data_IF_954364598549
#
_entry.id   IF_954364598549
#
_cell.length_a   1.000
_cell.length_b   1.000
_cell.length_c   1.000
_cell.angle_alpha   90.00
_cell.angle_beta   90.00
_cell.angle_gamma   90.00
#
_symmetry.space_group_name_H-M   'P 1'
#
loop_
_entity.id
_entity.type
_entity.pdbx_description
1 polymer ?
#
# COMPACT_ATOMS: atom_id res chain seq x y z
N UNK A 1 28.91 23.78 -11.18
CA UNK A 1 29.77 22.61 -12.16
C UNK A 1 30.60 23.29 -12.91
N UNK A 2 31.58 22.96 -13.48
CA UNK A 2 32.43 23.65 -14.49
C UNK A 2 32.63 21.98 -15.70
N UNK A 3 33.11 22.59 -16.38
CA UNK A 3 33.55 21.02 -17.51
C UNK A 3 34.19 20.30 -16.71
N UNK A 4 35.15 20.84 -16.00
CA UNK A 4 35.97 19.68 -15.42
C UNK A 4 35.72 18.52 -14.75
N UNK A 5 34.55 19.28 -13.94
CA UNK A 5 33.77 18.47 -13.30
C UNK A 5 32.86 16.77 -13.81
N UNK A 6 32.56 17.33 -14.93
CA UNK A 6 32.37 16.11 -15.71
C UNK A 6 33.31 14.71 -16.24
N UNK A 7 34.40 15.02 -16.27
CA UNK A 7 35.29 14.23 -16.53
C UNK A 7 35.76 13.51 -15.79
N UNK A 8 35.35 13.02 -14.10
CA UNK A 8 35.30 12.29 -13.07
C UNK A 8 33.87 11.67 -12.63
N UNK A 9 33.20 11.89 -13.61
CA UNK A 9 31.92 11.55 -13.47
C UNK A 9 32.15 10.21 -13.70
N UNK A 10 31.11 9.08 -12.74
CA UNK A 10 31.56 7.20 -13.41
C UNK A 10 30.62 7.33 -15.20
N UNK A 11 31.47 6.34 -16.13
CA UNK A 11 31.22 5.98 -16.95
C UNK A 11 30.55 4.86 -17.23
N UNK A 12 29.93 4.51 -18.22
CA UNK A 12 28.74 3.32 -18.30
C UNK A 12 29.88 2.03 -18.08
N UNK A 13 28.97 1.21 -17.24
CA UNK A 13 29.81 -0.14 -17.40
C UNK A 13 30.45 -0.45 -16.15
N UNK A 14 30.83 0.87 -15.63
CA UNK A 14 31.63 0.70 -14.23
C UNK A 14 30.83 0.72 -13.07
N UNK A 15 31.66 -0.52 -12.01
CA UNK A 15 31.16 -1.29 -11.06
C UNK A 15 30.93 0.16 -9.65
N UNK A 16 30.28 1.42 -9.61
CA UNK A 16 29.51 1.90 -8.60
C UNK A 16 29.39 1.35 -7.62
N UNK A 17 29.54 2.40 -6.60
CA UNK A 17 29.03 1.95 -4.90
C UNK A 17 27.39 2.26 -5.19
N UNK A 18 26.39 1.98 -4.50
CA UNK A 18 25.13 2.50 -4.69
C UNK A 18 24.86 3.54 -3.91
N UNK A 19 24.33 4.28 -3.88
CA UNK A 19 24.22 5.61 -3.58
C UNK A 19 23.24 5.53 -2.05
N UNK A 20 22.36 4.11 -2.39
CA UNK A 20 21.19 4.13 -1.31
C UNK A 20 22.00 3.14 -0.06
N UNK A 21 23.44 2.46 -0.20
CA UNK A 21 23.63 1.48 0.56
C UNK A 21 23.88 2.27 1.85
N UNK A 22 24.51 3.49 1.74
CA UNK A 22 24.59 4.15 3.45
C UNK A 22 23.63 4.05 3.86
N UNK A 23 22.26 4.93 3.12
CA UNK A 23 21.26 4.77 4.25
C UNK A 23 20.35 3.13 4.50
N UNK A 24 20.74 2.44 3.99
CA UNK A 24 19.85 1.33 4.01
C UNK A 24 20.98 0.76 5.02
N UNK A 25 22.13 0.54 4.98
CA UNK A 25 22.98 -0.28 5.52
C UNK A 25 23.30 -0.33 7.08
N UNK A 26 22.83 1.47 7.43
CA UNK A 26 22.76 1.92 8.92
C UNK A 26 21.62 2.20 9.44
N UNK A 27 20.05 1.82 8.74
CA UNK A 27 19.09 1.79 8.84
C UNK A 27 18.46 3.09 8.79
N UNK A 28 19.25 4.08 8.44
CA UNK A 28 18.43 5.21 7.78
C UNK A 28 18.04 5.27 6.55
N UNK A 29 17.24 4.05 6.24
CA UNK A 29 16.32 3.59 4.91
C UNK A 29 14.99 4.35 5.95
N UNK A 30 14.10 5.14 5.22
CA UNK A 30 12.69 5.19 5.43
C UNK A 30 11.54 4.23 4.70
N UNK A 31 11.00 3.02 5.40
CA UNK A 31 9.50 2.44 4.57
C UNK A 31 8.91 2.72 5.04
N UNK A 32 7.46 2.82 4.38
CA UNK A 32 6.27 2.68 4.49
C UNK A 32 5.48 3.03 6.21
N UNK A 33 6.39 1.96 7.05
CA UNK A 33 5.77 1.77 8.26
C UNK A 33 7.15 2.21 8.95
N UNK A 34 8.19 3.06 8.86
CA UNK A 34 8.56 3.76 9.90
C UNK A 34 8.04 5.07 9.70
N UNK A 35 7.21 5.19 9.07
CA UNK A 35 6.14 6.94 9.12
C UNK A 35 5.48 6.76 10.59
N UNK A 36 5.59 7.92 11.07
CA UNK A 36 4.82 8.26 12.39
C UNK A 36 4.43 9.72 12.08
N UNK A 37 3.53 9.79 12.20
CA UNK A 37 1.91 11.04 11.95
C UNK A 37 1.09 11.65 13.39
N UNK A 38 1.31 13.09 13.29
CA UNK A 38 0.10 13.22 14.71
C UNK A 38 -1.00 12.89 13.99
N UNK A 39 -1.69 11.57 14.73
CA UNK A 39 -3.35 11.35 14.87
C UNK A 39 -3.25 10.18 13.75
N UNK A 40 -1.95 9.47 13.60
CA UNK A 40 -2.24 8.48 12.78
C UNK A 40 -2.78 7.00 13.27
N UNK A 41 -3.63 6.44 12.62
CA UNK A 41 -4.58 5.47 13.19
C UNK A 41 -4.35 4.11 12.24
N UNK A 42 -4.23 3.10 12.52
CA UNK A 42 -4.11 1.39 12.03
C UNK A 42 -5.29 1.03 11.43
N UNK A 43 -5.25 0.06 10.64
CA UNK A 43 -6.41 -0.07 10.03
C UNK A 43 -6.13 -1.96 9.78
N UNK A 44 -6.50 -2.72 10.22
CA UNK A 44 -6.61 -4.53 10.15
C UNK A 44 -7.95 -4.69 9.38
N UNK A 45 -7.81 -6.08 8.18
CA UNK A 45 -8.93 -6.41 7.78
C UNK A 45 -9.64 -7.85 8.47
N UNK A 46 -10.64 -7.97 8.49
CA UNK A 46 -11.20 -9.24 8.34
C UNK A 46 -11.45 -9.82 7.34
N UNK A 47 -10.66 -10.91 7.45
CA UNK A 47 -10.73 -11.74 6.31
C UNK A 47 -11.79 -13.07 5.86
N UNK A 48 -12.01 -13.03 5.09
CA UNK A 48 -13.24 -14.08 5.12
C UNK A 48 -12.44 -15.57 5.22
N UNK A 49 -13.24 -16.45 6.13
CA UNK A 49 -12.62 -18.01 6.05
C UNK A 49 -12.98 -18.99 4.97
N UNK A 50 -14.14 -18.55 3.91
CA UNK A 50 -14.42 -19.30 2.93
C UNK A 50 -13.99 -18.80 2.07
N UNK A 51 -13.44 -20.03 1.14
CA UNK A 51 -13.23 -19.71 -0.40
C UNK A 51 -14.07 -18.93 -0.99
N UNK A 52 -15.73 -19.01 -1.01
CA UNK A 52 -16.40 -18.61 -1.71
C UNK A 52 -17.83 -18.84 -1.07
N UNK A 53 -18.25 -17.67 -0.87
CA UNK A 53 -19.51 -17.43 0.18
C UNK A 53 -20.55 -15.88 -0.57
N UNK A 54 -21.89 -16.05 -0.18
CA UNK A 54 -22.53 -14.99 -0.11
C UNK A 54 -22.07 -14.27 1.21
N UNK A 55 -22.31 -13.23 1.40
CA UNK A 55 -22.17 -12.93 2.83
C UNK A 55 -23.76 -12.04 3.09
N UNK A 56 -24.53 -12.62 4.11
CA UNK A 56 -25.57 -12.32 4.60
C UNK A 56 -25.52 -11.39 5.38
N UNK A 57 -24.82 -11.28 6.22
CA UNK A 57 -24.52 -9.97 7.46
C UNK A 57 -23.14 -10.10 7.90
N UNK A 58 -23.23 -7.87 7.95
CA UNK A 58 -21.28 -8.57 9.12
C UNK A 58 -22.27 -7.53 10.15
N UNK A 59 -21.54 -7.96 11.54
CA UNK A 59 -22.30 -7.73 13.03
C UNK A 59 -21.28 -6.74 13.25
N UNK A 60 -21.01 -5.23 13.61
CA UNK A 60 -20.20 -3.95 13.76
C UNK A 60 -20.07 -4.12 15.38
N UNK A 61 -21.24 -3.91 16.07
CA UNK A 61 -21.57 -3.48 17.36
C UNK A 61 -20.68 -3.57 18.23
N UNK A 62 -19.95 -4.83 18.73
CA UNK A 62 -19.11 -5.39 19.67
C UNK A 62 -17.75 -4.20 19.00
N UNK A 63 -17.39 -4.67 18.12
CA UNK A 63 -15.67 -4.18 17.94
C UNK A 63 -16.20 -2.46 17.57
N UNK A 64 -17.14 -1.80 17.46
CA UNK A 64 -17.28 -0.23 17.31
C UNK A 64 -17.60 0.15 18.96
N UNK A 65 -17.29 -0.69 19.67
CA UNK A 65 -17.38 -0.24 21.36
C UNK A 65 -16.45 -0.56 21.89
N UNK A 66 -15.24 -1.33 21.23
CA UNK A 66 -14.24 -1.66 21.99
C UNK A 66 -13.30 -0.19 21.90
N UNK A 67 -12.16 -0.13 23.08
CA UNK A 67 -11.45 0.81 23.39
C UNK A 67 -10.74 1.09 21.96
N UNK A 68 -10.40 2.71 21.42
CA UNK A 68 -9.02 3.05 20.29
C UNK A 68 -9.98 2.64 18.85
N UNK A 69 -10.68 2.15 18.90
CA UNK A 69 -11.51 2.12 17.74
C UNK A 69 -12.64 3.20 17.33
N UNK A 70 -11.54 3.65 15.76
CA UNK A 70 -12.55 5.02 15.51
C UNK A 70 -13.27 4.76 14.60
N UNK A 71 -13.08 3.42 13.75
CA UNK A 71 -14.67 3.06 12.87
C UNK A 71 -14.46 1.85 12.48
N UNK A 72 -15.19 1.47 11.49
CA UNK A 72 -15.26 -0.14 10.80
C UNK A 72 -16.18 0.07 9.55
N UNK A 73 -15.07 0.14 8.88
CA UNK A 73 -15.57 -0.11 7.14
C UNK A 73 -15.98 -1.32 6.76
N UNK A 74 -17.32 -1.02 6.36
CA UNK A 74 -17.48 -2.21 5.06
C UNK A 74 -18.16 -1.88 3.70
N UNK A 75 -18.83 -2.74 2.95
CA UNK A 75 -19.11 -2.49 1.40
C UNK A 75 -20.04 -1.80 1.13
N UNK A 76 -21.27 -1.44 2.06
CA UNK A 76 -22.58 -0.53 2.37
C UNK A 76 -21.36 0.86 2.49
N UNK A 77 -20.37 1.49 3.31
CA UNK A 77 -19.44 2.65 3.37
C UNK A 77 -19.33 2.41 2.24
N UNK A 78 -18.19 1.67 0.80
CA UNK A 78 -17.76 2.06 -0.30
C UNK A 78 -18.92 1.88 -1.27
N UNK A 79 -19.82 1.54 -0.97
CA UNK A 79 -21.15 2.21 -2.08
C UNK A 79 -21.34 3.01 -1.88
N UNK A 80 -21.60 3.88 -0.53
CA UNK A 80 -22.02 5.20 -0.19
C UNK A 80 -21.24 5.77 -0.54
N UNK A 81 -20.16 6.12 -0.79
CA UNK A 81 -18.82 6.71 -0.84
C UNK A 81 -18.29 6.70 -2.42
N UNK A 82 -19.24 5.75 -2.85
CA UNK A 82 -18.98 5.90 -4.58
C UNK A 82 -17.69 5.21 -5.21
N UNK A 83 -17.14 4.75 -4.18
CA UNK A 83 -15.82 4.21 -4.28
C UNK A 83 -16.21 3.47 -5.54
N UNK A 84 -16.23 3.34 -6.74
CA UNK A 84 -16.39 2.64 -8.00
C UNK A 84 -15.58 1.27 -7.88
N UNK A 85 -15.82 0.48 -8.33
CA UNK A 85 -14.50 -0.67 -8.70
C UNK A 85 -13.68 -0.03 -9.59
N UNK A 86 -12.33 -0.79 -9.06
CA UNK A 86 -11.31 -0.91 -9.27
C UNK A 86 -11.05 -1.18 -10.77
N UNK A 87 -10.84 0.02 -12.12
CA UNK A 87 -10.98 -0.75 -13.53
C UNK A 87 -10.16 -1.43 -13.50
N UNK A 88 -10.09 -2.46 -14.30
CA UNK A 88 -9.00 -3.24 -14.98
C UNK A 88 -8.53 -2.60 -16.41
N UNK A 89 -7.38 -1.48 -16.05
CA UNK A 89 -6.80 -1.25 -16.94
C UNK A 89 -6.15 -2.21 -18.72
N UNK A 90 -6.55 -3.38 -18.42
CA UNK A 90 -6.54 -3.85 -19.31
C UNK A 90 -8.14 -4.86 -19.16
N UNK A 91 -8.75 -4.34 -20.01
CA UNK A 91 -9.66 -5.36 -20.42
C UNK A 91 -9.41 -7.15 -20.83
N UNK A 92 -10.21 -8.07 -19.75
CA UNK A 92 -9.72 -9.21 -20.22
C UNK A 92 -11.26 -9.13 -20.98
N UNK A 93 -10.85 -9.74 -22.24
CA UNK A 93 -12.15 -10.00 -23.09
C UNK A 93 -13.39 -10.99 -23.43
N UNK A 94 -12.62 -12.27 -22.39
CA UNK A 94 -12.92 -13.30 -22.56
C UNK A 94 -12.80 -13.71 -20.60
N UNK A 95 -14.29 -14.64 -20.43
CA UNK A 95 -13.71 -15.25 -19.18
C UNK A 95 -12.79 -16.56 -19.15
N UNK A 96 -12.64 -17.21 -20.79
CA UNK A 96 -11.67 -17.94 -20.59
C UNK A 96 -10.21 -17.91 -20.59
N UNK A 97 -9.80 -15.70 -21.35
CA UNK A 97 -8.52 -15.61 -21.42
C UNK A 97 -8.11 -15.94 -23.23
N UNK A 98 -9.01 -16.01 -23.87
CA UNK A 98 -9.03 -15.42 -25.04
C UNK A 98 -9.56 -14.11 -25.46
#
# INVERSE_FOLDING_TARGET
MGATDFANLPHIGESVLRKEDYRFLTGAGQYTDDIDLANMTHCVFVRSPHAHANIKSIKKDKALKAPGVVGIFDGQDVAGDKVNGLPCGWLITSTDGT
#
